data_IF_202969731910
#
_entry.id   IF_202969731910
#
_cell.length_a   1.000
_cell.length_b   1.000
_cell.length_c   1.000
_cell.angle_alpha   90.00
_cell.angle_beta   90.00
_cell.angle_gamma   90.00
#
_symmetry.space_group_name_H-M   'P 1'
#
loop_
_entity.id
_entity.type
_entity.pdbx_description
1 polymer ?
#
# COMPACT_ATOMS: atom_id res chain seq x y z
N UNK A 1 1.15 1.54 6.04
CA UNK A 1 2.07 1.34 5.07
C UNK A 1 2.38 -0.08 4.95
N UNK A 2 2.14 -1.13 4.47
CA UNK A 2 2.47 -2.22 4.85
C UNK A 2 4.07 -2.78 4.31
N UNK A 3 4.46 -1.96 3.24
CA UNK A 3 5.58 -2.10 2.41
C UNK A 3 6.45 -1.20 3.72
N UNK A 4 6.50 -0.48 4.32
CA UNK A 4 7.56 0.84 4.45
C UNK A 4 7.26 -0.46 6.44
N UNK A 5 6.66 -0.70 6.86
CA UNK A 5 6.56 -1.70 7.81
C UNK A 5 7.21 -2.90 7.68
N UNK A 6 7.53 -4.22 6.41
CA UNK A 6 8.24 -4.59 6.38
C UNK A 6 10.11 -4.56 5.70
N UNK A 7 10.13 -3.12 5.40
CA UNK A 7 11.42 -3.10 4.85
C UNK A 7 12.11 -3.00 5.89
N UNK A 8 13.34 -3.35 5.73
CA UNK A 8 14.22 -4.20 4.38
C UNK A 8 14.25 -5.39 4.36
N UNK A 9 13.73 -6.14 5.58
CA UNK A 9 14.14 -7.30 5.24
C UNK A 9 13.26 -8.61 4.72
N UNK A 10 11.45 -7.65 4.20
CA UNK A 10 10.96 -8.39 3.94
C UNK A 10 10.38 -8.44 2.56
N UNK A 11 10.63 -7.83 1.66
CA UNK A 11 9.84 -6.59 0.86
C UNK A 11 11.44 -6.99 -0.12
N UNK A 12 11.32 -6.99 -1.59
CA UNK A 12 11.83 -6.89 -2.54
C UNK A 12 11.61 -5.90 -4.15
N UNK A 13 11.47 -4.86 -3.83
CA UNK A 13 10.87 -3.94 -4.91
C UNK A 13 11.05 -4.58 -5.89
N UNK A 14 12.28 -4.78 -6.99
CA UNK A 14 12.42 -5.03 -7.86
C UNK A 14 12.82 -6.59 -8.59
N UNK A 15 12.48 -7.68 -7.96
CA UNK A 15 12.61 -8.56 -7.75
C UNK A 15 12.09 -9.11 -9.31
N UNK A 16 10.41 -8.94 -8.72
CA UNK A 16 9.81 -9.32 -10.27
C UNK A 16 9.98 -8.65 -11.61
N UNK A 17 10.53 -7.25 -11.24
CA UNK A 17 11.28 -6.58 -12.84
C UNK A 17 12.52 -6.97 -13.16
N UNK A 18 13.29 -7.89 -11.86
CA UNK A 18 15.04 -8.05 -12.15
C UNK A 18 14.39 -9.62 -12.55
N UNK A 19 13.72 -10.29 -12.49
CA UNK A 19 13.44 -11.85 -13.23
C UNK A 19 13.06 -11.65 -14.66
N UNK A 20 12.24 -10.65 -14.82
CA UNK A 20 11.44 -10.45 -16.02
C UNK A 20 12.35 -10.04 -16.93
N UNK A 21 13.42 -8.85 -16.54
CA UNK A 21 14.86 -8.67 -16.98
C UNK A 21 15.94 -9.74 -17.51
N UNK A 22 16.17 -10.56 -16.59
CA UNK A 22 17.08 -11.86 -16.99
C UNK A 22 16.23 -12.90 -17.82
N UNK A 23 15.08 -12.93 -17.68
CA UNK A 23 14.44 -14.23 -18.69
C UNK A 23 13.89 -13.59 -19.96
N UNK A 24 13.62 -12.05 -20.06
CA UNK A 24 13.01 -11.49 -21.37
C UNK A 24 13.87 -10.93 -22.25
N UNK A 25 14.40 -10.16 -21.56
CA UNK A 25 15.18 -9.10 -22.15
C UNK A 25 16.73 -9.00 -22.09
N UNK A 26 17.24 -9.49 -21.18
CA UNK A 26 19.16 -9.15 -21.28
C UNK A 26 19.49 -9.84 -22.26
N UNK A 27 19.29 -11.20 -22.93
CA UNK A 27 20.05 -11.46 -24.06
C UNK A 27 19.84 -10.49 -25.10
N UNK A 28 18.72 -9.83 -25.28
CA UNK A 28 18.90 -8.61 -26.45
C UNK A 28 19.70 -7.70 -26.75
N UNK A 29 19.33 -7.10 -25.18
CA UNK A 29 20.52 -5.82 -24.88
C UNK A 29 21.97 -6.62 -24.87
N UNK A 30 22.55 -7.69 -24.57
CA UNK A 30 23.51 -8.06 -23.94
C UNK A 30 24.51 -8.56 -25.94
N UNK A 31 23.22 -8.89 -26.94
CA UNK A 31 23.44 -9.11 -28.16
C UNK A 31 23.52 -7.65 -28.56
N UNK A 32 22.97 -6.90 -28.70
CA UNK A 32 22.62 -5.60 -29.32
C UNK A 32 24.21 -4.54 -29.13
N UNK A 33 24.79 -4.88 -27.36
CA UNK A 33 26.17 -3.87 -27.01
C UNK A 33 27.21 -4.75 -27.65
N UNK A 34 27.18 -6.21 -27.83
CA UNK A 34 28.31 -7.03 -28.91
C UNK A 34 27.57 -6.69 -30.29
N UNK A 35 27.37 -6.79 -31.36
CA UNK A 35 26.78 -6.10 -32.49
C UNK A 35 27.59 -4.90 -32.66
N UNK A 36 26.83 -3.82 -32.06
CA UNK A 36 26.96 -2.35 -32.16
C UNK A 36 27.56 -1.29 -31.35
N UNK A 37 28.47 -1.89 -29.92
CA UNK A 37 28.96 -1.40 -29.01
C UNK A 37 27.97 -0.22 -28.17
N UNK A 38 26.71 -0.25 -27.93
CA UNK A 38 25.43 0.19 -27.60
C UNK A 38 25.98 0.22 -26.10
N UNK A 39 25.99 1.13 -25.42
CA UNK A 39 25.51 1.39 -23.29
C UNK A 39 24.65 0.37 -23.19
N UNK A 40 24.85 -0.37 -22.40
CA UNK A 40 24.11 -1.56 -21.70
C UNK A 40 23.44 -0.29 -20.15
N UNK A 41 21.94 -0.48 -20.71
CA UNK A 41 21.26 0.46 -19.62
C UNK A 41 21.19 -0.31 -18.61
N UNK A 42 21.77 0.49 -17.51
CA UNK A 42 22.10 0.08 -15.90
C UNK A 42 20.85 -0.14 -15.48
N UNK A 43 20.39 -1.35 -14.68
CA UNK A 43 19.31 -1.83 -13.83
C UNK A 43 19.06 -1.24 -12.67
N UNK A 44 17.54 -0.91 -12.52
CA UNK A 44 17.51 0.20 -10.94
C UNK A 44 18.06 -0.28 -10.34
N UNK A 45 18.12 0.00 -8.78
CA UNK A 45 19.29 -0.35 -7.50
C UNK A 45 18.16 0.24 -6.76
N UNK A 46 17.39 -0.80 -5.43
CA UNK A 46 16.62 -0.10 -4.65
C UNK A 46 17.50 0.50 -3.13
N UNK A 47 16.95 1.31 -2.69
CA UNK A 47 17.99 2.41 -2.18
C UNK A 47 18.11 1.84 -0.51
N UNK A 48 18.82 2.46 0.33
CA UNK A 48 19.54 1.69 1.27
C UNK A 48 18.73 1.52 2.31
N UNK A 49 19.44 0.32 2.91
CA UNK A 49 18.19 -0.19 3.90
C UNK A 49 17.56 1.16 5.26
N UNK A 50 18.79 1.84 5.32
CA UNK A 50 18.20 3.12 6.69
C UNK A 50 17.38 4.01 6.11
N UNK A 51 17.57 4.15 5.04
CA UNK A 51 16.57 5.65 4.12
C UNK A 51 15.28 5.06 3.78
N UNK A 52 14.86 3.91 3.82
CA UNK A 52 13.25 3.44 3.70
C UNK A 52 13.05 4.21 2.29
N UNK A 53 11.93 2.93 1.73
CA UNK A 53 11.31 2.91 0.20
C UNK A 53 10.72 4.08 -0.72
N UNK A 54 11.37 4.67 -1.09
CA UNK A 54 10.59 5.50 -2.31
C UNK A 54 9.88 5.17 -3.52
N UNK A 55 8.93 4.19 -3.09
CA UNK A 55 8.25 3.40 -4.15
C UNK A 55 7.94 4.43 -5.31
N UNK A 56 7.30 5.98 -5.16
CA UNK A 56 7.43 6.78 -6.41
C UNK A 56 8.28 7.04 -7.35
N UNK A 57 9.74 7.35 -6.65
CA UNK A 57 10.80 7.36 -7.09
C UNK A 57 11.35 6.14 -7.97
N UNK A 58 11.77 4.88 -7.26
CA UNK A 58 11.78 4.28 -7.71
C UNK A 58 11.08 3.55 -9.29
N UNK A 59 9.98 3.61 -8.67
CA UNK A 59 8.72 3.86 -9.99
C UNK A 59 9.44 4.38 -11.36
N UNK A 60 9.26 5.02 -11.41
CA UNK A 60 10.02 6.36 -12.13
C UNK A 60 11.53 5.92 -13.06
N UNK A 61 12.71 5.27 -11.79
CA UNK A 61 13.88 4.52 -11.98
C UNK A 61 13.42 3.49 -13.64
N UNK A 62 12.75 2.55 -12.90
CA UNK A 62 11.50 1.22 -13.96
C UNK A 62 11.47 1.99 -14.86
N UNK A 63 10.23 2.88 -14.65
CA UNK A 63 10.19 3.72 -15.84
C UNK A 63 11.57 4.51 -17.17
N UNK A 64 11.90 4.77 -16.59
CA UNK A 64 13.32 5.33 -17.38
C UNK A 64 13.97 4.20 -18.15
N UNK A 65 14.34 3.31 -16.89
CA UNK A 65 15.06 1.48 -17.28
C UNK A 65 14.22 1.25 -18.47
N UNK A 66 12.77 1.11 -18.71
CA UNK A 66 11.80 0.25 -19.40
C UNK A 66 11.72 1.37 -20.75
N UNK A 67 11.86 2.67 -20.69
CA UNK A 67 11.74 3.34 -22.22
C UNK A 67 13.47 3.19 -22.94
N UNK A 68 14.42 3.09 -21.73
CA UNK A 68 15.86 2.64 -22.92
C UNK A 68 15.70 1.57 -22.90
N UNK A 69 14.83 0.74 -22.49
CA UNK A 69 15.24 -1.09 -23.67
C UNK A 69 14.55 -0.75 -24.42
N UNK A 70 13.40 -0.44 -24.76
CA UNK A 70 12.29 -0.07 -25.63
C UNK A 70 13.08 -0.43 -27.18
N UNK A 71 14.08 0.31 -26.85
CA UNK A 71 14.75 1.25 -28.23
C UNK A 71 15.48 -0.07 -28.72
N UNK A 72 16.08 -1.33 -27.49
CA UNK A 72 17.00 -2.23 -28.19
C UNK A 72 15.80 -3.43 -28.27
N UNK A 73 15.40 -3.86 -26.80
CA UNK A 73 14.68 -5.40 -27.43
C UNK A 73 13.57 -5.01 -28.07
N UNK A 74 13.67 -6.27 -29.08
CA UNK A 74 12.77 -6.57 -29.91
C UNK A 74 11.15 -6.72 -29.17
N UNK A 75 10.06 -5.69 -30.08
CA UNK A 75 8.74 -5.55 -30.02
C UNK A 75 8.11 -6.68 -28.79
N UNK A 76 8.17 -7.47 -29.37
CA UNK A 76 7.63 -9.31 -29.21
C UNK A 76 8.24 -9.25 -27.67
N UNK A 77 9.27 -9.59 -27.80
CA UNK A 77 9.86 -9.54 -26.39
C UNK A 77 9.68 -8.84 -25.19
N UNK A 78 9.69 -7.79 -25.34
CA UNK A 78 9.52 -6.31 -24.69
C UNK A 78 7.95 -6.61 -24.59
N UNK A 79 6.63 -6.59 -25.03
CA UNK A 79 5.56 -7.22 -24.90
C UNK A 79 5.38 -8.08 -24.01
N UNK A 80 5.98 -9.48 -24.26
CA UNK A 80 6.31 -10.53 -23.55
C UNK A 80 6.33 -10.05 -22.13
N UNK A 81 7.37 -9.72 -22.12
CA UNK A 81 8.20 -9.28 -20.51
C UNK A 81 7.38 -8.41 -19.65
N UNK A 82 6.37 -7.06 -20.31
CA UNK A 82 5.59 -6.42 -19.55
C UNK A 82 4.10 -7.55 -19.54
N UNK A 83 3.86 -8.40 -20.20
CA UNK A 83 2.55 -9.14 -19.61
C UNK A 83 3.14 -10.30 -18.32
N UNK A 84 3.98 -10.84 -18.84
CA UNK A 84 4.65 -11.50 -17.55
C UNK A 84 4.47 -10.79 -16.05
N UNK A 85 4.79 -9.61 -16.10
CA UNK A 85 4.89 -8.45 -14.47
C UNK A 85 3.44 -8.42 -14.58
N UNK A 86 2.30 -8.82 -15.37
CA UNK A 86 1.15 -8.04 -15.05
C UNK A 86 0.00 -8.85 -14.49
N UNK A 87 0.72 -10.55 -15.32
CA UNK A 87 0.36 -11.73 -15.02
C UNK A 87 0.41 -12.14 -13.64
N UNK A 88 1.58 -11.73 -13.19
CA UNK A 88 1.96 -12.19 -11.75
C UNK A 88 1.51 -11.05 -10.55
N UNK A 89 1.33 -9.61 -10.89
CA UNK A 89 0.79 -8.79 -10.62
C UNK A 89 -0.59 -8.98 -10.04
N UNK A 90 -1.57 -8.86 -11.34
CA UNK A 90 -3.00 -8.62 -11.28
C UNK A 90 -3.74 -9.53 -11.63
N UNK A 91 -4.53 -9.65 -10.78
CA UNK A 91 -6.04 -10.81 -11.60
C UNK A 91 -6.44 -10.18 -13.07
N UNK A 92 -6.94 -9.18 -13.26
CA UNK A 92 -8.03 -9.00 -14.69
C UNK A 92 -6.25 -7.77 -15.51
N UNK A 93 -5.89 -8.64 -16.23
CA UNK A 93 -4.41 -7.92 -16.76
C UNK A 93 -4.84 -6.68 -17.65
N UNK A 94 -5.96 -7.54 -18.65
CA UNK A 94 -6.73 -6.71 -19.97
C UNK A 94 -7.20 -5.21 -19.24
N UNK A 95 -7.46 -5.06 -17.77
CA UNK A 95 -7.72 -4.00 -17.22
C UNK A 95 -6.96 -2.95 -16.87
N UNK A 96 -5.45 -3.03 -17.25
CA UNK A 96 -4.44 -2.68 -16.18
C UNK A 96 -3.98 -1.48 -17.51
N UNK A 97 -4.70 0.03 -17.55
CA UNK A 97 -4.60 0.70 -18.30
C UNK A 97 -4.16 0.36 -20.33
N UNK A 98 -5.52 -0.07 -20.63
CA UNK A 98 -5.30 -0.91 -21.77
C UNK A 98 -5.00 0.65 -23.21
N UNK A 99 -5.22 1.73 -22.94
CA UNK A 99 -5.09 2.63 -23.83
C UNK A 99 -3.44 2.63 -24.10
N UNK A 100 -2.75 3.19 -22.75
CA UNK A 100 -1.62 3.22 -22.44
C UNK A 100 -0.94 2.52 -23.35
N UNK A 101 -1.37 1.07 -23.34
CA UNK A 101 -0.20 -0.13 -23.47
C UNK A 101 -0.03 0.10 -25.26
N UNK A 102 -1.62 0.08 -25.68
CA UNK A 102 -1.80 0.05 -27.08
C UNK A 102 -1.22 1.27 -27.56
N UNK A 103 -1.21 2.69 -27.01
CA UNK A 103 -0.78 3.92 -27.43
C UNK A 103 0.97 3.71 -28.10
N UNK A 104 1.81 2.84 -26.89
CA UNK A 104 3.03 2.82 -26.48
C UNK A 104 3.44 1.72 -27.71
N UNK A 105 2.61 0.43 -27.41
CA UNK A 105 3.13 -0.57 -28.13
C UNK A 105 2.92 0.06 -29.78
N UNK A 106 1.74 0.41 -30.18
CA UNK A 106 1.23 0.81 -31.58
C UNK A 106 2.65 1.81 -31.87
N UNK A 107 3.03 2.98 -30.97
CA UNK A 107 4.28 3.72 -31.34
C UNK A 107 5.39 3.08 -31.85
N UNK A 108 5.62 1.80 -30.84
CA UNK A 108 6.93 1.39 -30.63
C UNK A 108 7.27 1.02 -32.24
N UNK A 109 5.81 0.33 -32.40
CA UNK A 109 6.09 -0.63 -33.55
C UNK A 109 6.26 0.26 -35.02
N UNK A 110 5.32 1.81 -35.39
CA UNK A 110 5.59 2.04 -36.32
C UNK A 110 6.95 2.82 -36.38
N UNK A 111 7.64 3.07 -35.16
CA UNK A 111 9.23 3.41 -35.25
C UNK A 111 9.97 2.41 -35.68
N UNK A 112 9.94 1.13 -35.60
CA UNK A 112 10.32 0.04 -35.92
C UNK A 112 10.20 -0.54 -37.58
N UNK A 113 9.24 -0.17 -38.08
CA UNK A 113 8.45 0.12 -39.08
C UNK A 113 8.50 0.99 -40.06
N UNK A 114 8.93 2.39 -39.60
CA UNK A 114 9.51 3.49 -40.52
C UNK A 114 10.92 3.64 -40.98
N UNK A 115 11.22 3.35 -41.96
CA UNK A 115 12.58 3.62 -42.73
C UNK A 115 12.74 5.08 -42.37
N UNK A 116 13.82 5.10 -41.13
CA UNK A 116 14.13 6.52 -40.98
C UNK A 116 15.13 7.43 -41.96
N UNK A 117 15.22 6.30 -42.69
CA UNK A 117 16.38 7.21 -44.32
C UNK A 117 15.00 7.44 -45.31
N UNK A 118 14.15 6.84 -45.35
CA UNK A 118 12.86 7.61 -46.29
C UNK A 118 12.70 8.46 -45.69
N UNK A 119 12.45 9.04 -44.57
CA UNK A 119 12.07 10.26 -44.16
C UNK A 119 12.94 11.75 -44.50
N UNK A 120 14.24 11.39 -45.14
CA UNK A 120 15.10 11.90 -45.47
C UNK A 120 15.33 12.60 -47.14
N UNK A 121 14.76 11.71 -47.75
CA UNK A 121 14.35 11.74 -49.11
C UNK A 121 13.46 13.26 -49.67
N UNK A 122 14.20 14.00 -50.54
CA UNK A 122 14.00 15.28 -50.94
C UNK A 122 12.82 15.61 -51.49
N UNK A 123 11.83 14.20 -51.86
CA UNK A 123 10.86 14.16 -52.56
C UNK A 123 9.77 13.65 -51.33
N UNK A 124 10.03 13.69 -50.27
CA UNK A 124 8.89 13.44 -49.18
C UNK A 124 8.63 14.20 -48.72
N UNK A 125 7.19 14.38 -48.33
CA UNK A 125 6.11 15.29 -47.94
C UNK A 125 6.36 15.43 -46.64
N UNK A 126 7.03 14.68 -45.67
CA UNK A 126 7.27 14.00 -44.72
C UNK A 126 8.20 15.40 -43.85
N UNK A 127 8.83 15.91 -44.36
CA UNK A 127 9.77 17.13 -43.83
C UNK A 127 8.96 18.11 -42.96
N UNK A 128 7.66 18.06 -42.78
CA UNK A 128 6.76 18.64 -42.09
C UNK A 128 6.45 17.60 -40.52
N UNK A 129 7.11 16.47 -40.51
CA UNK A 129 7.03 15.65 -39.04
C UNK A 129 7.70 15.45 -38.00
N UNK A 130 7.61 16.11 -36.89
CA UNK A 130 8.71 16.20 -36.12
C UNK A 130 9.35 14.60 -35.53
N UNK A 131 10.47 14.60 -35.89
CA UNK A 131 11.78 13.40 -35.06
C UNK A 131 10.81 12.71 -34.31
N UNK A 132 11.04 11.52 -35.10
CA UNK A 132 10.67 9.98 -35.01
C UNK A 132 11.02 9.59 -33.26
N UNK A 133 10.10 9.84 -32.06
CA UNK A 133 10.35 10.21 -31.06
C UNK A 133 9.19 9.86 -29.75
N UNK A 134 9.53 8.60 -29.21
CA UNK A 134 8.13 8.39 -28.35
C UNK A 134 8.15 9.23 -27.38
N UNK A 135 6.99 10.27 -26.72
CA UNK A 135 7.32 10.92 -25.43
C UNK A 135 7.32 10.35 -24.54
N UNK A 136 8.30 10.58 -23.18
CA UNK A 136 8.47 9.55 -22.04
C UNK A 136 7.22 9.68 -21.38
N UNK A 137 6.17 10.66 -21.53
CA UNK A 137 5.03 10.89 -20.96
C UNK A 137 4.12 9.49 -21.74
N UNK A 138 4.64 8.60 -22.40
CA UNK A 138 4.02 7.29 -23.02
C UNK A 138 4.05 6.38 -22.05
N UNK A 139 5.05 6.39 -21.18
CA UNK A 139 5.45 5.41 -20.39
C UNK A 139 4.87 5.39 -18.94
N UNK A 140 4.43 6.62 -18.64
CA UNK A 140 4.05 6.98 -17.54
C UNK A 140 3.58 5.59 -16.56
N UNK A 141 2.46 5.18 -17.05
CA UNK A 141 2.33 4.20 -16.85
C UNK A 141 2.74 2.90 -16.16
N UNK A 142 3.82 2.91 -16.82
CA UNK A 142 4.86 1.88 -15.59
C UNK A 142 5.42 2.02 -14.39
N UNK A 143 5.44 3.37 -14.71
CA UNK A 143 6.00 4.20 -13.00
C UNK A 143 4.72 3.71 -12.42
N UNK A 144 3.17 3.76 -12.16
CA UNK A 144 2.29 3.66 -11.99
C UNK A 144 1.73 2.19 -11.43
N UNK A 145 2.11 0.76 -12.49
CA UNK A 145 1.96 -0.02 -12.32
C UNK A 145 3.14 -0.28 -11.27
N UNK A 146 4.23 -0.19 -11.16
CA UNK A 146 5.43 -0.37 -10.27
C UNK A 146 5.06 -0.80 -8.41
N UNK A 147 4.07 0.35 -8.01
CA UNK A 147 3.63 -0.06 -6.30
C UNK A 147 3.18 -1.38 -6.69
N UNK A 148 2.40 -2.27 -7.37
CA UNK A 148 1.69 -3.54 -7.47
C UNK A 148 2.20 -4.54 -7.68
N UNK A 149 3.80 -3.85 -8.23
CA UNK A 149 4.66 -5.28 -8.36
C UNK A 149 6.04 -5.51 -7.23
N UNK A 150 5.90 -4.96 -6.43
CA UNK A 150 6.87 -4.76 -5.22
C UNK A 150 6.20 -6.33 -4.47
N UNK A 151 7.56 -7.02 -4.46
CA UNK A 151 7.00 -8.31 -3.75
C UNK A 151 6.93 -8.21 -2.17
N UNK A 152 6.42 -9.08 -1.52
CA UNK A 152 6.94 -8.91 0.15
C UNK A 152 6.91 -10.47 0.54
N UNK A 153 7.48 -11.02 1.31
CA UNK A 153 7.62 -11.99 2.07
C UNK A 153 6.07 -12.19 2.30
N UNK A 154 5.59 -13.79 2.09
CA UNK A 154 4.48 -13.50 2.66
C UNK A 154 4.05 -13.93 3.75
N UNK A 155 4.99 -14.65 4.73
CA UNK A 155 4.70 -15.02 6.04
C UNK A 155 4.89 -13.96 6.93
N UNK A 156 5.55 -13.06 6.79
CA UNK A 156 5.91 -11.80 7.21
C UNK A 156 4.40 -10.68 7.26
N UNK A 157 3.82 -10.79 6.06
CA UNK A 157 2.77 -9.70 5.28
C UNK A 157 1.63 -10.30 6.49
N UNK A 158 1.74 -11.66 6.04
CA UNK A 158 0.49 -12.33 6.79
C UNK A 158 0.97 -11.98 8.62
N UNK A 159 2.14 -12.35 9.21
CA UNK A 159 1.73 -11.54 10.69
C UNK A 159 1.93 -10.02 10.61
N UNK A 160 1.78 -9.57 10.09
CA UNK A 160 2.08 -8.14 10.00
C UNK A 160 0.60 -7.81 10.00
N UNK A 161 -0.63 -8.36 8.88
CA UNK A 161 -2.02 -8.35 9.16
C UNK A 161 -2.72 -9.28 9.75
N UNK A 162 -2.55 -9.44 10.88
CA UNK A 162 -3.28 -10.56 12.00
C UNK A 162 -4.64 -10.43 12.30
N UNK A 163 -4.60 -8.84 12.84
CA UNK A 163 -6.03 -8.30 12.83
C UNK A 163 -6.92 -8.04 11.67
N UNK A 164 -6.61 -8.51 10.32
CA UNK A 164 -7.25 -8.54 9.08
C UNK A 164 -8.07 -9.79 8.95
N UNK A 165 -9.07 -10.06 8.73
CA UNK A 165 -9.58 -10.95 8.38
C UNK A 165 -9.36 -11.88 6.92
N UNK A 166 -9.34 -12.89 6.48
CA UNK A 166 -9.08 -13.30 5.39
C UNK A 166 -10.39 -13.37 4.94
N UNK A 167 -10.88 -12.76 3.87
CA UNK A 167 -12.50 -12.86 3.16
C UNK A 167 -12.33 -13.84 2.36
N UNK A 168 -11.06 -14.08 1.65
CA UNK A 168 -11.07 -14.95 0.30
C UNK A 168 -9.93 -15.56 0.27
N UNK A 169 -9.54 -16.55 -0.15
CA UNK A 169 -8.24 -17.48 -0.66
C UNK A 169 -7.80 -17.21 -2.37
N UNK A 170 -6.94 -16.48 -2.00
CA UNK A 170 -5.96 -16.10 -3.29
C UNK A 170 -4.85 -15.82 -3.19
N UNK A 171 -4.28 -16.42 -4.77
CA UNK A 171 -2.78 -16.38 -4.66
C UNK A 171 -1.90 -17.12 -3.83
N UNK A 172 -2.77 -18.05 -3.52
CA UNK A 172 -1.84 -19.06 -2.77
C UNK A 172 -1.96 -18.78 -1.04
N UNK A 173 -2.76 -18.11 -0.63
CA UNK A 173 -2.99 -17.59 0.50
C UNK A 173 -4.09 -17.84 1.24
N UNK A 174 -4.11 -19.44 1.86
CA UNK A 174 -5.33 -20.04 2.33
C UNK A 174 -5.78 -20.35 3.60
N UNK A 175 -6.71 -20.24 4.39
CA UNK A 175 -7.27 -19.89 6.04
C UNK A 175 -6.50 -21.17 6.59
N UNK A 176 -5.88 -22.47 6.16
CA UNK A 176 -5.37 -23.33 6.55
C UNK A 176 -3.65 -22.51 6.92
N UNK A 177 -2.98 -22.14 5.88
CA UNK A 177 -2.19 -21.41 5.76
C UNK A 177 -2.07 -19.98 7.05
N UNK A 178 -2.58 -19.15 6.81
CA UNK A 178 -3.25 -18.37 7.96
C UNK A 178 -3.07 -18.69 9.05
N UNK A 179 -3.87 -19.53 10.00
CA UNK A 179 -4.02 -20.21 11.18
C UNK A 179 -2.94 -20.82 11.35
N UNK A 180 -2.15 -21.60 10.15
CA UNK A 180 -0.81 -22.02 10.91
C UNK A 180 0.42 -21.10 11.05
N UNK A 181 0.45 -20.05 10.52
CA UNK A 181 0.99 -18.84 10.72
C UNK A 181 0.88 -17.78 11.89
N UNK A 182 -0.18 -17.79 11.94
CA UNK A 182 -0.63 -17.12 13.66
C UNK A 182 -0.40 -17.86 14.45
N UNK A 183 -0.42 -19.21 14.60
CA UNK A 183 -0.38 -20.12 15.85
C UNK A 183 0.91 -20.69 16.08
N UNK A 184 1.78 -21.00 15.05
CA UNK A 184 3.44 -20.77 15.19
C UNK A 184 4.07 -19.76 15.65
N UNK A 185 3.58 -18.74 15.41
CA UNK A 185 4.28 -17.18 16.08
C UNK A 185 4.03 -17.71 17.75
N UNK A 186 5.42 -17.18 18.30
CA UNK A 186 5.54 -17.01 19.56
C UNK A 186 4.52 -16.23 20.71
N UNK A 187 3.55 -16.77 21.34
CA UNK A 187 2.94 -15.68 22.07
C UNK A 187 3.54 -14.28 22.54
N UNK A 188 3.63 -13.13 21.96
CA UNK A 188 4.83 -12.50 22.79
C UNK A 188 5.15 -12.52 23.98
N UNK A 189 6.54 -12.60 24.04
CA UNK A 189 7.20 -13.09 25.70
C UNK A 189 6.74 -12.31 26.54
N UNK A 190 6.02 -13.27 27.33
CA UNK A 190 5.55 -12.81 28.79
C UNK A 190 6.50 -12.24 29.31
N UNK A 191 6.93 -10.86 29.61
CA UNK A 191 7.25 -10.49 30.91
C UNK A 191 6.26 -11.11 32.28
N UNK A 192 6.54 -12.51 32.67
CA UNK A 192 6.29 -12.65 34.03
C UNK A 192 4.98 -11.96 34.28
N UNK A 193 3.82 -13.07 35.37
CA UNK A 193 3.68 -14.16 35.59
C UNK A 193 2.35 -13.81 35.95
N UNK A 194 1.68 -15.30 36.50
CA UNK A 194 0.47 -15.92 36.62
C UNK A 194 0.05 -15.14 37.85
N UNK A 195 -1.20 -13.99 37.54
CA UNK A 195 -2.29 -14.56 38.82
C UNK A 195 -4.18 -14.87 38.04
N UNK A 196 -4.30 -15.54 38.16
CA UNK A 196 -5.59 -15.85 38.05
C UNK A 196 -6.75 -14.19 38.26
N UNK A 197 -7.60 -14.58 37.21
CA UNK A 197 -9.57 -13.92 37.75
C UNK A 197 -9.27 -12.20 37.85
N UNK A 198 -10.36 -11.82 37.14
CA UNK A 198 -10.94 -10.89 37.29
C UNK A 198 -10.57 -9.64 36.41
N UNK A 199 -11.68 -8.96 36.25
CA UNK A 199 -11.43 -7.46 35.09
C UNK A 199 -10.32 -6.30 36.04
N UNK A 200 -9.85 -5.56 35.52
CA UNK A 200 -8.87 -4.45 35.89
C UNK A 200 -9.40 -3.36 36.07
N UNK A 201 -10.95 -3.58 36.95
CA UNK A 201 -11.65 -2.02 37.23
C UNK A 201 -11.44 -2.15 38.84
N UNK A 202 -10.00 -1.18 38.39
CA UNK A 202 -9.49 -0.19 40.25
C UNK A 202 -10.61 0.60 40.83
N UNK A 203 -11.14 0.92 41.91
CA UNK A 203 -11.74 1.97 42.33
C UNK A 203 -10.52 2.85 42.38
N UNK A 204 -10.65 4.07 42.34
CA UNK A 204 -9.51 4.83 42.88
C UNK A 204 -9.98 5.49 44.56
N UNK A 205 -8.91 4.99 44.89
CA UNK A 205 -8.47 5.52 46.13
C UNK A 205 -9.04 6.81 46.58
N UNK A 206 -9.05 8.10 46.02
CA UNK A 206 -9.47 9.34 46.60
C UNK A 206 -10.86 9.70 45.94
N UNK A 207 -11.65 9.36 45.40
CA UNK A 207 -13.06 9.60 44.17
C UNK A 207 -13.98 8.44 44.23
N UNK A 208 -13.74 7.16 44.51
CA UNK A 208 -14.47 6.02 44.23
C UNK A 208 -14.97 5.91 42.67
N UNK A 209 -14.38 6.69 41.72
CA UNK A 209 -14.65 6.55 40.09
C UNK A 209 -13.85 4.66 40.22
N UNK A 210 -14.14 4.76 38.66
CA UNK A 210 -13.76 3.10 38.06
C UNK A 210 -12.72 3.61 37.13
N UNK A 211 -11.61 3.35 37.83
CA UNK A 211 -10.46 3.32 36.97
C UNK A 211 -10.33 2.44 35.68
N UNK A 212 -10.16 3.02 34.65
CA UNK A 212 -9.78 2.14 33.08
C UNK A 212 -8.35 3.01 32.71
N UNK A 213 -7.52 1.80 32.93
CA UNK A 213 -6.38 1.72 32.36
C UNK A 213 -6.24 0.94 31.33
N UNK A 214 -5.89 1.57 29.68
CA UNK A 214 -6.31 1.55 28.30
C UNK A 214 -4.28 1.32 28.31
N UNK A 215 -4.34 0.30 27.22
CA UNK A 215 -2.70 0.10 26.90
C UNK A 215 -2.67 0.99 25.55
N UNK A 216 -1.35 1.54 25.29
CA UNK A 216 -1.13 2.06 24.36
C UNK A 216 -1.35 1.01 22.93
N UNK A 217 -0.93 -0.19 23.38
CA UNK A 217 -1.07 -0.96 21.81
C UNK A 217 -2.88 -1.28 21.23
N UNK A 218 -3.69 -0.27 21.93
CA UNK A 218 -4.96 -0.59 21.85
C UNK A 218 -5.64 0.49 20.10
N UNK A 219 -4.95 1.65 20.58
CA UNK A 219 -5.46 3.07 20.53
C UNK A 219 -4.20 3.49 19.78
N UNK A 220 -3.02 3.59 19.80
CA UNK A 220 -2.13 4.39 19.41
C UNK A 220 -1.15 3.63 17.98
N UNK A 221 -1.83 4.76 16.89
CA UNK A 221 -1.49 4.75 15.45
C UNK A 221 -2.53 3.70 14.57
N UNK A 222 -3.80 3.73 15.59
CA UNK A 222 -4.61 2.68 14.76
C UNK A 222 -5.85 4.12 14.36
N UNK A 223 -6.34 3.20 13.20
CA UNK A 223 -7.59 3.86 12.40
C UNK A 223 -8.46 3.95 13.92
N UNK A 224 -10.06 4.61 13.79
CA UNK A 224 -10.77 4.80 14.62
C UNK A 224 -11.77 3.49 14.95
N UNK A 225 -12.11 3.10 13.71
CA UNK A 225 -12.78 1.99 13.29
C UNK A 225 -11.98 0.39 14.06
N UNK A 226 -10.85 0.27 14.07
CA UNK A 226 -10.19 -0.80 14.38
C UNK A 226 -10.40 -0.50 16.25
N UNK A 227 -9.66 0.75 16.23
CA UNK A 227 -9.54 1.11 17.97
C UNK A 227 -10.92 1.11 18.74
N UNK A 228 -12.39 0.97 17.80
CA UNK A 228 -14.01 0.94 18.39
C UNK A 228 -13.61 -0.75 18.77
N UNK A 229 -13.11 -1.64 17.19
CA UNK A 229 -13.68 -2.74 17.55
C UNK A 229 -12.81 -3.78 18.57
N UNK A 230 -11.60 -3.32 18.74
CA UNK A 230 -10.56 -3.99 20.08
C UNK A 230 -11.15 -3.60 21.30
N UNK A 231 -11.87 -2.51 21.27
CA UNK A 231 -12.66 -2.18 22.92
C UNK A 231 -13.45 -2.07 23.10
N UNK A 232 -14.79 -2.48 21.91
CA UNK A 232 -15.62 -3.10 22.15
C UNK A 232 -16.18 -4.44 23.37
N UNK A 233 -15.33 -5.30 23.12
CA UNK A 233 -15.56 -6.36 24.02
C UNK A 233 -14.95 -6.42 25.68
N UNK A 234 -14.28 -5.30 25.82
CA UNK A 234 -13.65 -5.16 26.88
C UNK A 234 -13.75 -3.73 27.94
N UNK A 235 -14.20 -2.97 26.77
CA UNK A 235 -14.50 -1.41 27.73
C UNK A 235 -16.24 -1.20 27.34
N UNK A 236 -16.59 0.10 28.15
CA UNK A 236 -17.79 0.38 28.16
C UNK A 236 -18.03 1.49 26.95
N UNK A 237 -18.99 1.76 26.07
CA UNK A 237 -19.05 2.45 25.48
C UNK A 237 -18.39 4.45 25.64
N UNK A 238 -18.90 4.25 26.70
CA UNK A 238 -18.27 5.75 27.32
C UNK A 238 -16.87 5.83 27.15
N UNK A 239 -16.44 4.64 27.59
CA UNK A 239 -14.92 4.66 27.47
C UNK A 239 -13.91 4.52 26.51
N UNK A 240 -15.03 4.04 25.22
CA UNK A 240 -14.49 3.75 24.07
C UNK A 240 -14.62 5.44 23.16
N UNK A 241 -15.88 6.05 23.39
CA UNK A 241 -16.04 7.43 22.86
C UNK A 241 -14.92 8.22 23.58
N UNK A 242 -14.44 8.66 24.72
CA UNK A 242 -13.15 9.41 25.06
C UNK A 242 -11.83 9.01 24.48
N UNK A 243 -12.08 8.12 24.27
CA UNK A 243 -10.32 7.41 23.30
C UNK A 243 -10.22 8.04 21.83
N UNK A 244 -11.29 7.46 21.26
CA UNK A 244 -11.46 8.25 19.66
C UNK A 244 -11.20 9.36 19.52
N UNK A 245 -12.21 10.26 20.49
CA UNK A 245 -12.40 11.34 20.86
C UNK A 245 -11.19 12.22 20.74
N UNK A 246 -10.27 11.98 21.95
CA UNK A 246 -9.77 12.80 22.95
C UNK A 246 -7.56 12.24 22.17
N UNK A 247 -7.77 10.50 22.35
CA UNK A 247 -6.68 10.21 22.19
C UNK A 247 -6.30 9.99 20.42
N UNK A 248 -6.94 9.76 20.02
CA UNK A 248 -7.01 9.45 18.56
C UNK A 248 -7.09 10.51 17.77
N UNK A 249 -7.59 11.18 18.05
CA UNK A 249 -7.85 12.67 17.08
C UNK A 249 -6.99 13.51 16.90
N UNK A 250 -5.57 13.28 17.48
CA UNK A 250 -4.44 14.24 16.87
C UNK A 250 -3.25 14.13 15.92
N UNK A 251 -3.62 12.53 15.19
CA UNK A 251 -2.82 12.07 14.32
C UNK A 251 -3.66 11.85 12.74
N UNK A 252 -3.76 12.77 12.19
CA UNK A 252 -3.48 12.91 10.87
C UNK A 252 -4.30 13.61 10.18
N UNK A 253 -3.32 14.49 9.11
CA UNK A 253 -4.14 15.65 7.99
C UNK A 253 -4.51 15.03 6.77
N UNK A 254 -5.75 15.20 6.46
CA UNK A 254 -6.53 15.08 5.01
C UNK A 254 -7.79 15.20 5.23
N UNK A 255 -8.24 16.06 4.46
CA UNK A 255 -9.73 16.44 3.97
C UNK A 255 -11.25 16.36 5.23
N UNK A 256 -11.50 17.35 5.36
CA UNK A 256 -13.11 17.50 6.47
C UNK A 256 -13.00 18.10 7.64
N UNK A 257 -11.99 17.10 9.05
CA UNK A 257 -12.33 17.31 9.91
C UNK A 257 -11.98 18.30 11.07
N UNK A 258 -11.63 19.36 10.39
CA UNK A 258 -11.16 20.42 10.96
C UNK A 258 -11.69 21.18 12.07
N UNK A 259 -13.10 20.89 12.46
CA UNK A 259 -13.68 21.50 13.61
C UNK A 259 -13.93 20.45 14.70
N UNK A 260 -14.06 20.72 16.37
CA UNK A 260 -14.11 19.88 17.32
C UNK A 260 -15.50 18.86 16.70
N UNK A 261 -16.29 20.13 15.94
CA UNK A 261 -17.73 18.98 16.06
C UNK A 261 -17.74 18.27 14.63
N UNK A 262 -17.20 18.22 13.90
CA UNK A 262 -17.01 17.15 12.63
C UNK A 262 -16.18 16.08 13.11
N UNK A 263 -15.94 16.12 14.32
CA UNK A 263 -14.80 14.57 15.26
C UNK A 263 -16.16 14.18 15.69
N UNK A 264 -16.55 14.67 16.50
CA UNK A 264 -17.96 14.18 17.28
C UNK A 264 -18.84 13.47 16.21
N UNK A 265 -19.25 13.96 15.21
CA UNK A 265 -19.88 13.75 13.83
C UNK A 265 -19.26 12.36 13.98
N UNK A 266 -17.72 12.23 13.60
CA UNK A 266 -17.64 10.83 13.00
C UNK A 266 -17.48 9.99 14.25
N UNK A 267 -16.95 10.00 15.08
CA UNK A 267 -17.27 9.46 16.59
C UNK A 267 -18.49 8.74 16.98
N UNK A 268 -19.60 9.61 16.58
CA UNK A 268 -21.00 9.18 16.82
C UNK A 268 -21.53 8.68 15.75
N UNK A 269 -20.83 8.74 14.09
CA UNK A 269 -21.29 7.02 13.15
C UNK A 269 -20.68 6.20 13.60
N UNK A 270 -19.15 6.04 13.94
CA UNK A 270 -18.56 4.73 14.62
C UNK A 270 -19.45 4.09 15.50
N UNK A 271 -19.83 4.77 16.89
CA UNK A 271 -20.51 4.26 17.76
C UNK A 271 -22.28 4.31 17.70
N UNK A 272 -22.37 4.59 16.82
CA UNK A 272 -24.16 3.68 16.48
C UNK A 272 -24.73 3.37 15.83
N UNK A 273 -25.86 2.25 16.53
CA UNK A 273 -26.47 1.12 16.39
C UNK A 273 -27.06 1.35 15.21
N UNK A 274 -27.66 2.33 14.82
CA UNK A 274 -28.50 2.90 13.61
C UNK A 274 -28.11 4.30 12.85
N UNK A 275 -28.34 4.46 11.45
CA UNK A 275 -28.31 5.33 10.89
C UNK A 275 -29.13 6.63 11.37
N UNK A 276 -28.73 7.66 11.92
CA UNK A 276 -29.43 9.17 12.30
C UNK A 276 -29.52 9.71 10.74
N UNK A 277 -30.50 10.16 10.71
CA UNK A 277 -31.10 10.88 9.77
C UNK A 277 -29.73 12.49 9.71
N UNK A 278 -29.96 13.11 10.75
CA UNK A 278 -28.97 14.87 11.21
C UNK A 278 -27.77 14.12 11.72
N UNK A 279 -27.04 15.31 11.69
CA UNK A 279 -25.57 15.44 12.35
C UNK A 279 -25.62 15.94 13.56
N UNK A 280 -26.64 16.59 14.30
CA UNK A 280 -27.04 16.80 15.75
C UNK A 280 -26.91 15.49 16.29
N UNK A 281 -27.84 14.62 15.95
CA UNK A 281 -27.96 13.07 16.32
C UNK A 281 -26.66 12.38 16.87
N UNK A 282 -25.82 12.16 15.83
CA UNK A 282 -24.45 11.53 16.56
C UNK A 282 -23.74 12.85 17.05
N UNK A 283 -23.80 14.05 17.28
CA UNK A 283 -23.04 14.76 18.33
C UNK A 283 -23.86 14.62 19.59
N UNK A 284 -24.62 14.53 19.92
CA UNK A 284 -25.57 14.89 21.25
C UNK A 284 -25.68 12.83 21.72
N UNK A 285 -25.74 11.97 20.56
CA UNK A 285 -24.87 10.34 21.22
C UNK A 285 -23.53 10.68 21.83
N UNK A 286 -22.79 11.11 21.18
CA UNK A 286 -21.23 11.30 22.06
C UNK A 286 -21.33 12.22 22.76
N UNK A 287 -22.07 13.55 23.16
CA UNK A 287 -22.50 14.18 24.40
C UNK A 287 -22.75 13.50 25.70
N UNK A 288 -23.67 12.77 25.08
CA UNK A 288 -24.77 12.00 26.42
C UNK A 288 -23.10 10.71 26.77
N UNK A 289 -22.46 9.96 25.91
CA UNK A 289 -21.54 8.84 26.10
C UNK A 289 -20.60 9.81 27.21
N UNK A 290 -20.21 10.89 26.51
CA UNK A 290 -19.01 11.77 27.68
C UNK A 290 -18.96 12.39 28.94
N UNK A 291 -20.29 12.72 28.91
CA UNK A 291 -21.13 12.72 30.89
C UNK A 291 -21.19 11.32 31.23
N UNK A 292 -21.23 10.64 30.63
CA UNK A 292 -20.85 8.72 31.67
C UNK A 292 -19.41 8.72 31.61
N UNK A 293 -18.64 9.61 30.93
CA UNK A 293 -17.50 9.64 31.30
C UNK A 293 -17.00 10.01 32.96
N UNK A 294 -17.76 10.86 33.03
CA UNK A 294 -17.70 11.82 34.51
C UNK A 294 -17.33 11.05 35.79
N UNK A 295 -18.73 9.79 35.42
CA UNK A 295 -17.72 8.66 36.63
C UNK A 295 -16.55 7.67 36.88
N UNK A 296 -15.71 7.74 35.38
CA UNK A 296 -15.24 7.13 35.25
C UNK A 296 -13.21 8.07 35.44
N UNK A 297 -12.27 7.29 35.63
CA UNK A 297 -10.79 7.81 35.53
C UNK A 297 -10.20 6.90 34.65
N UNK A 298 -9.92 7.82 33.00
CA UNK A 298 -9.86 6.99 31.98
C UNK A 298 -8.00 7.41 32.32
N UNK A 299 -7.60 6.07 31.80
CA UNK A 299 -5.45 6.51 32.20
C UNK A 299 -5.05 6.20 31.39
N UNK A 300 -3.93 6.39 30.66
CA UNK A 300 -2.76 5.65 29.65
C UNK A 300 -2.48 4.76 31.01
N UNK A 301 -2.17 3.48 30.05
CA UNK A 301 -1.28 2.69 30.65
C UNK A 301 -0.11 1.86 30.10
#
# INVERSE_FOLDING_TARGET
>A
MLVQALWPDAVQPLELWRTTYESCWQAFIAGSHAAYGTQIPEFPSAPEPDTGIQTYLLGFDVMEFFRMISTVVPLNSLRYGLDVILEESFEDTASVFPKEREVLFNSLDRLNTEKIFEQYSSDSMLFEKPVCSIPVSSYHFIAHIFADTIMVDRDAAIRHLRYYPLRREVKGITRALVESLLRAAPPESSVADKAAAVPLCERSPQDGKLVFRIPGAVWEGRPDAAVRDAMKEKYPLEVIAYVLLYWCGSQTSGTGHKTPQGRKTHVGRLLAEKEYRDEKSYRNLVDTLLKGTDAYSIVKA
#
